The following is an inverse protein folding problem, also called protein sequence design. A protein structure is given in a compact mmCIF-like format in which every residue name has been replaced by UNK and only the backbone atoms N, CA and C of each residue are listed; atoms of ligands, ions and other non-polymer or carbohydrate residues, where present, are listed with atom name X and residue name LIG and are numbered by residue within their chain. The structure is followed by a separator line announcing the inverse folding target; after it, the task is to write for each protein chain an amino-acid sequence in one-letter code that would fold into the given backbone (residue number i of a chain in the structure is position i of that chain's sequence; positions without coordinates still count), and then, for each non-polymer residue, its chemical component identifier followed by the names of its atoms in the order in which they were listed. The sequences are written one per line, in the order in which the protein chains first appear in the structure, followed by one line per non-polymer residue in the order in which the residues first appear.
data_IF_887013546844
#
_entry.id   IF_887013546844
#
_cell.length_a   1.000
_cell.length_b   1.000
_cell.length_c   1.000
_cell.angle_alpha   90.00
_cell.angle_beta   90.00
_cell.angle_gamma   90.00
#
_symmetry.space_group_name_H-M   'P 1'
#
loop_
_entity.id
_entity.type
_entity.pdbx_description
1 polymer ?
#
# COMPACT_ATOMS: atom_id res chain seq x y z
N UNK A 1 -75.61 43.23 -7.09
CA UNK A 1 -75.33 42.26 -5.58
C UNK A 1 -74.48 41.63 -5.60
N UNK A 2 -73.42 42.11 -4.64
CA UNK A 2 -71.75 41.57 -4.07
C UNK A 2 -72.28 40.49 -3.21
N UNK A 3 -71.95 39.00 -3.48
CA UNK A 3 -71.86 37.80 -2.62
C UNK A 3 -70.79 38.47 -1.35
N UNK A 4 -71.12 38.77 -0.07
CA UNK A 4 -69.96 38.46 1.26
C UNK A 4 -69.31 37.13 1.09
N UNK A 5 -68.33 37.11 0.93
CA UNK A 5 -67.88 35.82 1.50
C UNK A 5 -67.70 35.83 2.72
N UNK A 6 -68.13 35.06 3.93
CA UNK A 6 -67.99 34.71 5.05
C UNK A 6 -66.57 34.85 5.68
N UNK A 7 -66.46 35.15 7.10
CA UNK A 7 -64.64 35.02 7.55
C UNK A 7 -64.53 33.62 8.05
N UNK A 8 -65.63 32.96 8.23
CA UNK A 8 -65.63 31.49 8.35
C UNK A 8 -64.99 30.34 7.55
N UNK A 9 -64.77 30.83 6.52
CA UNK A 9 -65.28 30.12 4.93
C UNK A 9 -63.28 30.51 4.68
N UNK A 10 -62.63 31.49 4.98
CA UNK A 10 -61.40 31.56 4.99
C UNK A 10 -60.10 30.84 6.14
N UNK A 11 -61.22 30.97 7.28
CA UNK A 11 -60.61 29.29 8.33
C UNK A 11 -60.30 28.44 7.92
N UNK A 12 -61.45 28.08 7.51
CA UNK A 12 -61.60 26.52 7.01
C UNK A 12 -60.38 26.43 5.81
N UNK A 13 -59.83 26.90 4.92
CA UNK A 13 -58.82 26.57 3.75
C UNK A 13 -57.51 27.26 4.03
N UNK A 14 -57.37 27.48 5.42
CA UNK A 14 -55.64 27.92 5.95
C UNK A 14 -55.54 27.14 6.85
N UNK A 15 -56.49 25.63 7.46
CA UNK A 15 -56.45 25.06 7.77
C UNK A 15 -56.47 23.44 7.04
N UNK A 16 -56.41 23.40 6.10
CA UNK A 16 -55.98 22.26 5.15
C UNK A 16 -54.32 22.28 4.46
N UNK A 17 -53.73 23.40 4.80
CA UNK A 17 -52.05 23.46 3.96
C UNK A 17 -50.97 22.86 5.13
N UNK A 18 -51.63 22.35 5.91
CA UNK A 18 -50.52 22.29 7.23
C UNK A 18 -49.85 21.01 7.46
N UNK A 19 -50.19 19.84 6.86
CA UNK A 19 -50.02 18.36 6.80
C UNK A 19 -48.82 18.19 5.32
N UNK A 20 -48.05 19.04 4.98
CA UNK A 20 -46.76 18.28 4.31
C UNK A 20 -46.07 18.22 5.41
N UNK A 21 -45.83 16.41 5.28
CA UNK A 21 -45.22 15.91 6.54
C UNK A 21 -43.76 16.47 5.96
N UNK A 22 -43.10 16.62 7.55
CA UNK A 22 -41.67 17.02 7.81
C UNK A 22 -41.40 15.70 7.77
N UNK A 23 -40.82 15.18 6.73
CA UNK A 23 -40.20 13.97 6.61
C UNK A 23 -38.63 14.63 7.36
N UNK A 24 -38.38 14.05 8.44
CA UNK A 24 -37.45 13.91 9.16
C UNK A 24 -36.16 14.37 7.89
N UNK A 25 -35.30 15.24 8.04
CA UNK A 25 -33.98 15.38 7.11
C UNK A 25 -33.26 15.12 8.14
N UNK A 26 -33.07 13.57 8.22
CA UNK A 26 -32.03 12.90 8.77
C UNK A 26 -30.62 13.98 8.60
N UNK A 27 -30.07 14.76 9.64
CA UNK A 27 -28.74 15.30 9.70
C UNK A 27 -27.99 14.48 9.10
N UNK A 28 -27.60 13.80 7.81
CA UNK A 28 -26.58 12.92 7.59
C UNK A 28 -25.13 13.29 8.56
N UNK A 29 -24.79 14.40 9.18
CA UNK A 29 -24.46 15.07 10.17
C UNK A 29 -24.01 14.18 11.25
N UNK A 30 -24.78 13.59 11.94
CA UNK A 30 -24.58 13.25 13.33
C UNK A 30 -24.46 11.85 12.97
N UNK A 31 -23.73 10.87 12.08
CA UNK A 31 -23.66 9.58 12.49
C UNK A 31 -22.59 8.98 11.74
N UNK A 32 -21.55 8.35 12.75
CA UNK A 32 -20.38 7.91 12.38
C UNK A 32 -20.65 7.02 11.25
N UNK A 33 -19.79 7.39 9.87
CA UNK A 33 -19.33 6.08 9.46
C UNK A 33 -18.30 5.09 9.93
N UNK A 34 -18.58 3.41 10.38
CA UNK A 34 -17.93 2.88 10.73
C UNK A 34 -17.31 1.96 9.65
N UNK A 35 -15.88 2.27 10.11
CA UNK A 35 -14.87 2.04 8.74
C UNK A 35 -14.28 0.94 9.61
N UNK A 36 -14.34 -0.75 9.16
CA UNK A 36 -13.41 -1.66 10.04
C UNK A 36 -11.45 -1.56 9.22
N UNK A 37 -10.76 -1.82 9.68
CA UNK A 37 -9.41 -1.83 9.25
C UNK A 37 -8.99 -2.93 10.05
N UNK A 38 -8.41 -3.82 8.96
CA UNK A 38 -7.91 -5.22 8.95
C UNK A 38 -6.38 -5.21 8.58
N UNK A 39 -5.39 -5.52 9.60
CA UNK A 39 -3.95 -5.29 9.57
C UNK A 39 -3.54 -6.91 10.00
N UNK A 40 -2.04 -6.78 9.97
CA UNK A 40 -1.48 -8.16 10.62
C UNK A 40 -0.84 -7.15 12.09
N UNK A 41 -1.30 -7.26 12.95
CA UNK A 41 -0.69 -5.91 14.30
C UNK A 41 0.24 -7.05 15.55
N UNK A 42 -0.27 -8.66 14.67
CA UNK A 42 1.03 -9.31 15.60
C UNK A 42 1.28 -10.26 14.66
N UNK A 43 2.17 -11.37 15.31
CA UNK A 43 2.65 -12.21 14.09
C UNK A 43 4.05 -11.56 13.63
N UNK A 44 4.27 -12.53 12.60
CA UNK A 44 5.71 -12.02 11.37
C UNK A 44 5.85 -10.93 11.31
N UNK A 45 4.32 -10.32 10.77
CA UNK A 45 3.93 -9.14 9.79
C UNK A 45 3.51 -8.16 10.83
N UNK A 46 4.00 -8.27 12.26
CA UNK A 46 3.81 -7.28 12.83
C UNK A 46 3.78 -6.02 12.86
N UNK A 47 5.04 -5.83 12.85
CA UNK A 47 5.85 -4.27 12.26
C UNK A 47 4.80 -3.84 11.14
N UNK A 48 5.11 -4.17 9.61
CA UNK A 48 4.40 -3.04 8.88
C UNK A 48 2.96 -3.09 9.29
N UNK A 49 2.36 -4.26 10.15
CA UNK A 49 0.66 -4.07 10.32
C UNK A 49 0.92 -2.77 11.11
N UNK A 50 1.83 -2.51 12.41
CA UNK A 50 1.63 -1.52 13.28
C UNK A 50 1.91 -0.01 12.82
N UNK A 51 2.76 0.10 11.33
CA UNK A 51 3.12 0.96 11.05
C UNK A 51 1.92 1.75 10.12
N UNK A 52 1.74 0.35 9.36
CA UNK A 52 -0.07 0.76 8.91
C UNK A 52 -1.20 1.55 9.85
N UNK A 53 -1.57 0.69 11.00
CA UNK A 53 -1.78 0.99 11.98
C UNK A 53 -2.42 2.55 12.32
N UNK A 54 -0.57 2.82 12.42
CA UNK A 54 -0.26 4.27 12.86
C UNK A 54 -0.64 5.35 11.77
N UNK A 55 -0.52 5.03 10.47
CA UNK A 55 -0.99 5.64 9.02
C UNK A 55 -2.53 6.02 9.10
N UNK A 56 -3.48 4.77 9.46
CA UNK A 56 -5.08 5.37 9.71
C UNK A 56 -5.33 6.05 10.81
N UNK A 57 -4.16 6.17 11.87
CA UNK A 57 -5.04 6.62 13.44
C UNK A 57 -4.42 8.17 12.58
N UNK A 58 -3.05 8.57 12.24
CA UNK A 58 -2.57 9.66 11.91
C UNK A 58 -3.65 10.39 10.58
N UNK A 59 -4.14 9.75 9.57
CA UNK A 59 -5.25 9.89 8.71
C UNK A 59 -6.53 10.90 9.37
N UNK A 60 -6.84 9.85 10.89
CA UNK A 60 -8.00 10.03 11.28
C UNK A 60 -7.99 11.38 11.89
N UNK A 61 -6.84 11.66 12.53
CA UNK A 61 -6.51 12.60 13.19
C UNK A 61 -6.45 14.37 12.00
N UNK A 62 -5.94 13.74 10.53
CA UNK A 62 -5.65 14.74 9.95
C UNK A 62 -7.14 15.36 9.33
N UNK A 63 -7.91 14.16 9.25
CA UNK A 63 -9.30 14.00 8.73
C UNK A 63 -10.47 14.79 9.52
N UNK A 64 -10.31 14.99 10.51
CA UNK A 64 -11.36 15.19 11.92
C UNK A 64 -10.78 16.61 11.90
N UNK A 65 -9.07 17.53 11.99
CA UNK A 65 -8.87 19.04 12.17
C UNK A 65 -9.30 19.44 10.55
N UNK A 66 -9.45 18.88 9.69
CA UNK A 66 -10.32 19.00 8.33
C UNK A 66 -11.69 19.69 8.21
N UNK A 67 -11.77 19.29 8.95
CA UNK A 67 -13.86 18.88 9.39
C UNK A 67 -13.94 17.95 8.38
N UNK A 68 -13.39 16.98 8.12
CA UNK A 68 -13.67 15.58 7.00
C UNK A 68 -14.70 15.14 7.39
N UNK A 69 -15.49 13.84 6.65
CA UNK A 69 -16.62 13.58 7.35
C UNK A 69 -16.13 12.48 8.55
N UNK A 70 -17.46 12.13 9.47
CA UNK A 70 -17.58 11.36 10.86
C UNK A 70 -16.84 9.87 10.68
N UNK A 71 -15.79 9.41 10.79
CA UNK A 71 -15.33 8.02 10.70
C UNK A 71 -15.17 7.26 11.99
N UNK A 72 -15.51 6.55 12.79
CA UNK A 72 -14.93 5.68 13.65
C UNK A 72 -14.22 4.48 12.90
N UNK A 73 -13.30 4.42 13.67
CA UNK A 73 -12.19 2.91 12.72
C UNK A 73 -12.63 1.63 13.94
N UNK A 74 -12.22 0.80 12.96
CA UNK A 74 -12.55 -0.52 14.00
C UNK A 74 -11.56 -1.28 13.59
N UNK A 75 -10.46 -2.03 14.60
CA UNK A 75 -9.28 -2.90 14.06
C UNK A 75 -9.87 -4.29 14.48
N UNK A 76 -9.02 -4.90 13.78
CA UNK A 76 -9.03 -6.25 13.62
C UNK A 76 -7.90 -6.95 13.07
N UNK A 77 -6.85 -7.70 14.04
CA UNK A 77 -5.98 -8.35 13.78
C UNK A 77 -5.83 -9.56 13.01
N UNK A 78 -5.14 -9.93 11.86
CA UNK A 78 -4.92 -11.16 11.03
C UNK A 78 -4.21 -12.52 12.05
N UNK A 79 -3.27 -11.68 12.89
CA UNK A 79 -2.42 -12.17 13.40
C UNK A 79 -1.23 -13.05 12.43
N UNK A 80 -1.06 -12.02 11.30
CA UNK A 80 -0.09 -12.57 10.35
C UNK A 80 -0.51 -14.04 9.56
N UNK A 81 -1.54 -14.73 9.65
CA UNK A 81 -2.40 -15.97 8.78
C UNK A 81 -3.45 -15.55 8.38
N UNK A 82 -3.09 -16.13 6.86
CA UNK A 82 -4.18 -16.13 5.55
C UNK A 82 -5.67 -15.92 6.29
N UNK A 83 -5.76 -16.98 6.52
CA UNK A 83 -7.37 -17.34 6.99
C UNK A 83 -8.14 -16.23 7.95
N UNK A 84 -7.41 -15.93 8.90
CA UNK A 84 -7.86 -14.67 9.78
C UNK A 84 -8.17 -13.62 8.79
N UNK A 85 -8.06 -13.43 7.45
CA UNK A 85 -8.65 -12.35 6.58
C UNK A 85 -9.93 -12.02 6.47
N UNK A 86 -10.42 -13.40 6.40
CA UNK A 86 -11.78 -13.73 6.46
C UNK A 86 -12.35 -13.26 8.05
N UNK A 87 -12.25 -13.96 8.42
CA UNK A 87 -12.48 -13.56 10.53
C UNK A 87 -12.99 -12.51 10.34
N UNK A 88 -11.72 -11.75 10.36
CA UNK A 88 -11.52 -10.43 10.97
C UNK A 88 -12.55 -9.18 10.01
N UNK A 89 -12.57 -9.87 8.38
CA UNK A 89 -13.81 -9.36 7.38
C UNK A 89 -15.25 -9.55 8.06
N UNK A 90 -15.45 -10.77 8.62
CA UNK A 90 -16.86 -11.02 8.93
C UNK A 90 -17.13 -10.49 9.96
N UNK A 91 -16.35 -10.55 11.36
CA UNK A 91 -16.09 -9.71 12.42
C UNK A 91 -17.02 -8.27 12.53
N UNK A 92 -15.99 -7.65 11.71
CA UNK A 92 -15.93 -6.00 11.43
C UNK A 92 -17.49 -5.64 10.79
N UNK A 93 -17.56 -6.63 9.49
CA UNK A 93 -19.46 -6.06 8.92
C UNK A 93 -20.22 -6.79 10.40
N UNK A 94 -20.38 -7.85 11.00
CA UNK A 94 -21.30 -7.93 12.29
C UNK A 94 -21.13 -6.87 13.13
N UNK A 95 -19.99 -5.99 13.52
CA UNK A 95 -20.06 -5.01 14.31
C UNK A 95 -20.54 -3.82 13.88
N UNK A 96 -20.95 -4.05 12.46
CA UNK A 96 -21.59 -2.47 11.59
C UNK A 96 -20.76 -2.00 11.20
N UNK A 97 -19.93 -2.31 10.60
CA UNK A 97 -18.48 -1.50 9.69
C UNK A 97 -19.44 -1.68 8.29
N UNK A 98 -19.07 -0.05 7.67
CA UNK A 98 -20.28 0.25 6.59
C UNK A 98 -19.03 -0.29 5.29
N UNK A 99 -17.86 0.14 5.54
CA UNK A 99 -16.67 0.06 4.79
C UNK A 99 -15.64 -0.86 5.50
N UNK A 100 -14.25 -1.42 4.54
CA UNK A 100 -13.60 -2.01 5.24
C UNK A 100 -11.81 -1.07 4.80
N UNK A 101 -10.58 -1.33 5.37
CA UNK A 101 -9.97 -1.03 5.01
C UNK A 101 -8.93 -1.90 5.33
N UNK A 102 -7.38 -2.22 4.45
CA UNK A 102 -6.87 -3.63 4.28
C UNK A 102 -6.58 -4.90 3.62
N UNK A 103 -6.29 -6.14 3.33
CA UNK A 103 -5.11 -6.28 4.64
C UNK A 103 -3.73 -6.46 4.81
N UNK A 104 -3.30 -5.57 3.95
CA UNK A 104 -1.64 -5.78 3.96
C UNK A 104 -0.96 -7.00 3.38
N UNK A 105 -1.04 -8.04 4.28
CA UNK A 105 -0.80 -9.25 3.18
C UNK A 105 -1.92 -9.80 2.77
N UNK A 106 -1.08 -10.22 1.42
CA UNK A 106 -1.99 -11.02 -0.18
C UNK A 106 -2.50 -11.84 0.28
N UNK A 107 -2.22 -12.85 1.08
CA UNK A 107 -3.38 -14.42 1.26
C UNK A 107 -4.63 -13.28 2.11
N UNK A 108 -4.45 -13.06 3.38
CA UNK A 108 -5.37 -12.42 4.07
C UNK A 108 -6.21 -10.91 3.18
N UNK A 109 -5.49 -10.32 2.49
CA UNK A 109 -6.76 -9.59 1.21
C UNK A 109 -7.73 -10.58 0.57
N UNK A 110 -7.05 -11.80 0.01
CA UNK A 110 -7.82 -12.53 -0.84
C UNK A 110 -9.21 -13.13 0.18
N UNK A 111 -8.55 -13.47 1.49
CA UNK A 111 -9.35 -13.99 2.19
C UNK A 111 -10.53 -12.91 2.80
N UNK A 112 -10.28 -12.16 2.83
CA UNK A 112 -11.11 -10.81 3.11
C UNK A 112 -12.01 -10.44 2.20
N UNK A 113 -11.58 -10.53 0.75
CA UNK A 113 -12.09 -10.03 -0.52
C UNK A 113 -13.34 -10.91 -0.42
N UNK A 114 -13.25 -12.21 -0.24
CA UNK A 114 -14.29 -13.63 -0.26
C UNK A 114 -15.28 -12.95 0.71
N UNK A 115 -15.19 -12.51 1.89
CA UNK A 115 -16.27 -11.78 2.43
C UNK A 115 -17.03 -10.85 2.03
N UNK A 116 -16.21 -9.75 1.96
CA UNK A 116 -17.13 -8.63 1.50
C UNK A 116 -17.66 -8.65 0.19
N UNK A 117 -17.65 -9.85 -0.87
CA UNK A 117 -18.39 -9.87 -1.99
C UNK A 117 -19.42 -10.35 -1.71
N UNK A 118 -19.25 -11.39 -0.60
CA UNK A 118 -20.73 -12.24 0.20
C UNK A 118 -21.36 -10.98 0.16
N UNK A 119 -21.19 -10.41 1.54
CA UNK A 119 -21.52 -9.08 2.29
C UNK A 119 -22.26 -7.61 1.84
N UNK A 120 -21.47 -7.61 0.40
CA UNK A 120 -21.78 -6.65 -0.20
C UNK A 120 -21.21 -5.54 0.60
N UNK A 121 -20.44 -5.31 0.78
CA UNK A 121 -19.58 -4.59 1.78
C UNK A 121 -18.11 -4.35 0.95
N UNK A 122 -18.08 -2.50 0.65
CA UNK A 122 -16.45 -2.33 0.03
C UNK A 122 -15.55 -2.19 0.69
N UNK A 123 -14.10 -2.54 0.12
CA UNK A 123 -12.82 -2.99 1.01
C UNK A 123 -12.15 -2.16 -0.31
N UNK A 124 -11.68 -1.20 0.70
CA UNK A 124 -10.45 -1.04 0.38
C UNK A 124 -9.26 -0.91 0.38
N UNK A 125 -8.26 -1.65 -0.41
CA UNK A 125 -6.92 -2.81 -0.13
C UNK A 125 -5.77 -1.51 -0.04
N UNK A 126 -4.80 -1.16 0.59
CA UNK A 126 -4.01 -0.17 1.35
C UNK A 126 -2.21 -0.78 0.44
N UNK A 127 -2.17 -2.44 0.42
CA UNK A 127 -1.10 -2.61 0.22
C UNK A 127 -0.97 -4.06 -0.32
N UNK A 128 -1.89 -4.79 -0.24
CA UNK A 128 -1.89 -6.01 -1.11
C UNK A 128 -1.75 -6.20 -2.24
N UNK A 129 -0.65 -6.70 -2.01
CA UNK A 129 -0.36 -6.62 -4.14
C UNK A 129 -0.08 -7.75 -5.28
N UNK A 130 -0.94 -8.97 -5.27
CA UNK A 130 -0.60 -10.35 -5.71
C UNK A 130 -1.87 -9.47 -6.92
N UNK A 131 -1.93 -10.31 -8.41
CA UNK A 131 -2.68 -9.67 -9.56
C UNK A 131 -3.97 -10.35 -9.02
N UNK A 132 -4.32 -11.25 -8.64
CA UNK A 132 -5.29 -12.20 -8.51
C UNK A 132 -6.40 -11.37 -7.40
N UNK A 133 -5.82 -10.50 -6.28
CA UNK A 133 -6.74 -10.06 -5.82
C UNK A 133 -7.61 -9.16 -7.15
N UNK A 134 -7.72 -8.56 -7.66
CA UNK A 134 -8.24 -7.70 -8.68
C UNK A 134 -9.25 -8.22 -9.84
N UNK A 135 -8.34 -9.81 -10.23
CA UNK A 135 -8.35 -10.44 -11.47
C UNK A 135 -9.36 -11.32 -11.31
N UNK A 136 -9.78 -11.78 -9.74
CA UNK A 136 -10.82 -13.19 -9.52
C UNK A 136 -12.39 -12.77 -9.99
N UNK A 137 -12.47 -11.66 -10.45
CA UNK A 137 -14.01 -11.38 -10.90
C UNK A 137 -15.09 -10.38 -9.25
N UNK A 138 -13.76 -10.09 -8.38
CA UNK A 138 -14.41 -9.74 -6.98
C UNK A 138 -15.03 -7.45 -7.80
N UNK A 139 -16.18 -7.54 -7.36
CA UNK A 139 -16.81 -6.67 -7.37
C UNK A 139 -16.63 -5.14 -6.23
N UNK A 140 -16.50 -5.98 -5.18
CA UNK A 140 -16.77 -4.90 -3.61
C UNK A 140 -15.02 -4.73 -3.31
N UNK A 141 -13.90 -4.50 -4.32
CA UNK A 141 -12.14 -4.27 -4.19
C UNK A 141 -12.10 -3.37 -4.73
N UNK A 142 -11.68 -2.67 -4.26
CA UNK A 142 -10.82 -1.25 -4.56
C UNK A 142 -9.03 -1.39 -4.11
N UNK A 143 -8.01 -1.25 -5.06
CA UNK A 143 -6.98 -1.26 -4.39
C UNK A 143 -6.36 0.06 -5.14
N UNK A 144 -6.07 0.70 -3.69
CA UNK A 144 -4.71 2.12 -3.83
C UNK A 144 -3.63 1.45 -3.88
N UNK A 145 -3.31 0.68 -4.92
CA UNK A 145 -1.86 0.06 -4.32
C UNK A 145 -1.52 -0.72 -5.88
N UNK A 146 -0.25 -0.28 -6.25
CA UNK A 146 0.13 -0.78 -7.44
C UNK A 146 0.37 -2.10 -7.31
N UNK A 147 -0.01 -3.62 -8.32
CA UNK A 147 0.04 -4.74 -8.51
C UNK A 147 1.18 -5.30 -8.42
N UNK A 148 1.80 -6.15 -8.03
CA UNK A 148 3.04 -6.49 -7.95
C UNK A 148 3.31 -6.76 -9.83
N UNK A 149 2.94 -7.41 -10.23
CA UNK A 149 3.07 -7.18 -11.98
C UNK A 149 3.62 -5.31 -12.17
N UNK A 150 3.07 -4.63 -12.18
CA UNK A 150 3.19 -2.72 -12.38
C UNK A 150 4.87 -2.79 -11.30
N UNK A 151 4.60 -3.11 -10.59
CA UNK A 151 6.02 -2.95 -9.96
C UNK A 151 7.09 -3.58 -10.04
N UNK A 152 7.13 -4.61 -10.64
CA UNK A 152 7.84 -5.52 -11.27
C UNK A 152 8.50 -4.87 -12.93
N UNK A 153 7.05 -4.38 -13.61
CA UNK A 153 7.57 -3.81 -14.82
C UNK A 153 8.26 -2.55 -14.43
N UNK A 154 7.67 -1.72 -13.68
CA UNK A 154 8.99 -0.73 -13.26
C UNK A 154 10.13 -0.83 -12.97
N UNK A 155 10.83 -1.85 -11.83
CA UNK A 155 11.76 -2.14 -11.85
C UNK A 155 12.38 -2.85 -12.53
N UNK A 156 12.04 -3.46 -13.48
CA UNK A 156 12.69 -3.60 -14.55
C UNK A 156 13.57 -2.21 -15.63
N UNK A 157 12.10 -1.81 -15.78
CA UNK A 157 12.78 -0.37 -16.51
C UNK A 157 13.70 0.52 -15.62
N UNK A 158 13.65 0.55 -14.48
CA UNK A 158 14.68 1.37 -13.79
C UNK A 158 15.84 0.92 -13.15
N UNK A 159 15.73 -0.44 -13.70
CA UNK A 159 17.65 -1.12 -13.87
C UNK A 159 17.94 -0.89 -14.85
N UNK A 160 16.69 -1.25 -16.27
CA UNK A 160 17.30 -0.99 -17.70
C UNK A 160 18.34 0.47 -17.60
N UNK A 161 17.46 1.73 -17.37
CA UNK A 161 17.56 2.93 -16.80
C UNK A 161 19.05 3.11 -16.11
N UNK A 162 19.27 2.47 -14.94
CA UNK A 162 20.58 2.65 -14.41
C UNK A 162 21.75 2.09 -14.77
N UNK A 163 21.64 0.99 -15.68
CA UNK A 163 22.68 0.18 -15.97
C UNK A 163 23.17 0.72 -17.32
N UNK A 164 22.27 1.47 -18.31
CA UNK A 164 22.58 2.55 -19.46
C UNK A 164 23.23 3.67 -19.06
N UNK A 165 22.66 4.41 -18.40
CA UNK A 165 23.03 5.37 -17.44
C UNK A 165 24.75 5.82 -16.79
N UNK A 166 24.39 4.42 -15.78
CA UNK A 166 25.87 4.48 -15.55
C UNK A 166 26.74 3.39 -16.26
N UNK A 167 26.41 2.92 -17.65
CA UNK A 167 27.35 2.36 -18.53
C UNK A 167 28.31 1.36 -17.87
N UNK A 168 27.58 0.76 -16.99
CA UNK A 168 28.09 -0.37 -16.41
C UNK A 168 26.60 -1.49 -16.19
N UNK A 169 27.09 -2.55 -17.49
CA UNK A 169 26.00 -3.83 -17.86
C UNK A 169 26.50 -4.93 -16.85
N UNK A 170 25.75 -5.17 -15.85
CA UNK A 170 25.52 -6.84 -15.14
C UNK A 170 25.64 -8.07 -15.95
N UNK A 171 26.15 -8.97 -15.99
CA UNK A 171 26.34 -10.39 -16.91
C UNK A 171 24.73 -10.93 -16.69
N UNK A 172 24.78 -11.37 -14.94
CA UNK A 172 23.86 -12.14 -14.59
C UNK A 172 23.10 -11.77 -13.14
N UNK A 173 22.15 -12.13 -12.83
CA UNK A 173 21.02 -11.69 -11.59
C UNK A 173 20.97 -13.41 -10.94
N UNK A 174 20.73 -13.20 -9.27
CA UNK A 174 20.01 -14.18 -8.62
C UNK A 174 18.78 -13.68 -8.48
N UNK A 175 17.65 -14.54 -7.83
CA UNK A 175 16.42 -14.06 -7.68
C UNK A 175 16.13 -14.85 -6.07
N UNK A 176 16.36 -14.08 -4.92
CA UNK A 176 16.47 -14.48 -3.35
C UNK A 176 15.03 -14.11 -3.25
N UNK A 177 13.91 -15.54 -2.96
CA UNK A 177 12.45 -15.02 -2.85
C UNK A 177 11.94 -15.89 -1.42
N UNK A 178 10.64 -14.83 -0.77
CA UNK A 178 9.78 -15.20 0.06
C UNK A 178 8.65 -16.64 -0.66
N UNK A 179 8.95 -17.94 -0.38
CA UNK A 179 7.86 -18.78 -0.78
C UNK A 179 6.85 -18.84 -0.18
N UNK A 180 6.11 -17.90 -0.32
CA UNK A 180 4.18 -17.45 0.13
C UNK A 180 3.39 -16.68 -0.67
N UNK A 181 2.58 -16.72 -0.97
CA UNK A 181 1.60 -16.29 -2.11
C UNK A 181 1.97 -14.63 -2.56
N UNK A 182 2.84 -14.05 -1.87
CA UNK A 182 3.53 -12.76 -2.57
C UNK A 182 4.35 -13.05 -3.24
N UNK A 183 5.73 -13.63 -2.68
CA UNK A 183 6.53 -13.88 -3.31
C UNK A 183 6.29 -14.74 -4.27
N UNK A 184 5.78 -15.61 -4.39
CA UNK A 184 5.39 -16.51 -5.99
C UNK A 184 4.77 -15.59 -6.87
N UNK A 185 4.32 -14.81 -6.77
CA UNK A 185 3.02 -14.22 -7.69
C UNK A 185 4.16 -12.80 -7.84
N UNK A 186 4.95 -12.24 -7.29
CA UNK A 186 6.14 -11.93 -7.86
C UNK A 186 7.23 -12.47 -8.77
N UNK A 187 7.67 -13.48 -8.57
CA UNK A 187 8.61 -14.33 -9.28
C UNK A 187 7.95 -14.44 -10.16
N UNK A 188 6.42 -14.64 -10.63
CA UNK A 188 6.08 -15.08 -11.79
C UNK A 188 5.79 -14.00 -12.67
N UNK A 189 5.39 -12.82 -12.05
CA UNK A 189 5.24 -11.71 -13.10
C UNK A 189 6.87 -11.49 -13.36
N UNK A 190 8.20 -11.11 -12.58
CA UNK A 190 9.41 -11.45 -13.06
C UNK A 190 10.09 -12.61 -14.13
N UNK A 191 9.36 -13.22 -14.08
CA UNK A 191 9.98 -14.49 -15.19
C UNK A 191 8.83 -13.34 -16.48
N UNK A 192 7.98 -13.32 -16.25
CA UNK A 192 7.14 -12.80 -17.44
C UNK A 192 7.74 -11.84 -18.24
N UNK A 193 7.82 -10.41 -17.40
CA UNK A 193 8.40 -9.30 -18.20
C UNK A 193 9.33 -9.22 -18.09
N UNK A 194 10.21 -10.02 -17.46
CA UNK A 194 12.20 -10.33 -17.62
C UNK A 194 12.43 -10.66 -19.35
N UNK A 195 11.40 -12.04 -19.65
CA UNK A 195 11.57 -12.21 -20.62
C UNK A 195 11.07 -11.38 -21.95
N UNK A 196 9.87 -10.74 -21.50
CA UNK A 196 9.07 -9.71 -22.46
C UNK A 196 10.27 -8.66 -23.00
N UNK A 197 10.81 -7.91 -21.93
CA UNK A 197 11.00 -6.49 -21.43
C UNK A 197 12.96 -7.35 -22.51
N UNK A 198 13.21 -8.85 -22.50
CA UNK A 198 14.28 -9.06 -23.06
C UNK A 198 16.14 -8.60 -22.98
N UNK A 199 15.61 -8.09 -21.25
CA UNK A 199 16.73 -7.43 -20.42
C UNK A 199 17.95 -8.28 -20.76
N UNK A 200 19.22 -7.54 -21.24
CA UNK A 200 19.93 -8.39 -21.24
C UNK A 200 21.44 -8.90 -20.32
N UNK A 201 20.06 -9.20 -19.24
CA UNK A 201 20.85 -10.05 -17.82
C UNK A 201 20.40 -11.20 -17.63
N UNK A 202 21.27 -12.16 -17.63
CA UNK A 202 20.49 -13.39 -17.40
C UNK A 202 20.21 -13.99 -16.13
N UNK A 203 19.29 -14.09 -15.87
CA UNK A 203 18.74 -14.57 -14.44
C UNK A 203 19.12 -16.21 -14.30
N UNK A 204 20.71 -16.31 -13.50
CA UNK A 204 21.31 -17.75 -13.22
C UNK A 204 20.44 -18.97 -12.27
N UNK A 205 19.35 -18.29 -11.40
CA UNK A 205 18.71 -19.22 -10.16
C UNK A 205 18.10 -18.27 -9.39
N UNK A 206 17.47 -18.93 -8.96
CA UNK A 206 15.84 -18.32 -7.90
C UNK A 206 16.13 -19.42 -6.96
N UNK A 207 15.92 -18.93 -5.94
CA UNK A 207 16.21 -19.69 -4.73
C UNK A 207 15.15 -19.23 -3.84
N UNK A 208 14.17 -20.02 -3.42
CA UNK A 208 12.91 -19.20 -2.57
C UNK A 208 13.49 -20.45 -1.05
N UNK A 209 12.65 -19.41 0.04
CA UNK A 209 12.94 -19.66 1.26
C UNK A 209 11.50 -19.73 2.20
N UNK A 210 10.99 -20.10 3.12
CA UNK A 210 10.30 -20.13 3.86
C UNK A 210 10.22 -18.59 4.64
N UNK A 211 9.11 -18.11 4.67
CA UNK A 211 8.75 -17.14 5.19
C UNK A 211 9.17 -17.13 6.90
N UNK A 212 8.82 -18.10 7.43
CA UNK A 212 9.13 -18.50 8.82
C UNK A 212 10.53 -18.91 9.20
N UNK A 213 11.85 -18.71 8.21
CA UNK A 213 13.14 -19.33 8.16
C UNK A 213 13.82 -18.45 8.91
N UNK A 214 14.55 -18.92 10.10
CA UNK A 214 15.65 -18.09 11.05
C UNK A 214 16.93 -17.90 10.82
N UNK A 215 17.40 -18.53 9.54
CA UNK A 215 18.42 -18.80 8.87
C UNK A 215 18.39 -18.78 7.72
N UNK A 216 19.17 -17.92 6.60
CA UNK A 216 19.50 -17.94 5.48
C UNK A 216 20.94 -17.87 5.15
N UNK A 217 21.50 -18.99 5.43
CA UNK A 217 23.50 -18.65 5.29
C UNK A 217 23.47 -20.06 4.37
N UNK A 218 22.43 -21.01 3.81
CA UNK A 218 22.65 -21.58 2.99
C UNK A 218 22.05 -20.99 1.41
N UNK A 219 20.82 -20.26 1.30
CA UNK A 219 20.38 -19.51 0.13
C UNK A 219 21.13 -18.28 0.01
N UNK A 220 21.92 -18.01 0.74
CA UNK A 220 23.12 -16.84 0.57
C UNK A 220 23.90 -17.39 -0.19
N UNK A 221 24.32 -19.02 0.77
CA UNK A 221 25.57 -19.39 -0.27
C UNK A 221 25.65 -19.64 -1.65
N UNK A 222 24.26 -20.18 -1.84
CA UNK A 222 23.72 -20.88 -3.11
C UNK A 222 23.97 -19.46 -3.89
N UNK A 223 23.52 -18.53 -3.37
CA UNK A 223 23.72 -16.94 -4.74
C UNK A 223 24.80 -17.18 -4.60
N UNK A 224 25.59 -16.77 -3.78
CA UNK A 224 27.28 -16.75 -4.30
C UNK A 224 27.72 -17.26 -4.66
N UNK A 225 27.43 -18.59 -5.06
CA UNK A 225 27.73 -20.08 -5.41
C UNK A 225 27.62 -19.74 -7.25
N UNK A 226 26.28 -19.22 -7.34
CA UNK A 226 26.15 -18.60 -9.13
C UNK A 226 27.20 -17.54 -9.57
N UNK A 227 28.08 -16.99 -9.07
CA UNK A 227 28.80 -15.92 -9.44
C UNK A 227 28.13 -14.55 -9.91
N UNK A 228 26.86 -14.48 -9.85
CA UNK A 228 25.71 -13.44 -9.99
C UNK A 228 26.21 -11.75 -9.70
N UNK A 229 26.03 -11.53 -10.56
CA UNK A 229 26.56 -9.54 -10.66
C UNK A 229 25.29 -8.80 -9.38
N UNK A 230 24.45 -9.46 -10.11
CA UNK A 230 23.31 -8.67 -9.14
C UNK A 230 22.50 -8.94 -8.18
N UNK A 231 22.06 -9.44 -7.32
CA UNK A 231 20.79 -9.70 -6.24
C UNK A 231 19.77 -8.92 -6.30
N UNK A 232 18.04 -9.91 -7.08
CA UNK A 232 17.24 -9.41 -6.57
C UNK A 232 16.60 -10.00 -5.85
N UNK A 233 16.50 -9.51 -4.61
CA UNK A 233 15.73 -10.19 -3.28
C UNK A 233 13.62 -9.86 -3.33
N UNK A 234 13.31 -10.80 -3.85
CA UNK A 234 11.70 -10.62 -3.31
C UNK A 234 11.48 -10.97 -1.78
N UNK A 235 11.62 -9.62 -0.65
CA UNK A 235 11.60 -10.01 0.36
C UNK A 235 10.90 -9.29 1.63
N UNK A 236 10.48 -9.09 2.53
CA UNK A 236 10.03 -8.54 3.68
C UNK A 236 11.33 -8.27 4.71
N UNK A 237 10.89 -7.45 5.77
CA UNK A 237 12.28 -6.84 6.41
C UNK A 237 13.23 -7.60 7.50
N UNK A 238 12.05 -8.79 8.16
CA UNK A 238 13.45 -9.64 8.77
C UNK A 238 13.93 -10.47 7.81
N UNK A 239 14.11 -11.27 6.52
CA UNK A 239 14.34 -11.72 5.34
C UNK A 239 15.29 -11.08 5.02
N UNK A 240 14.89 -9.75 4.43
CA UNK A 240 15.80 -9.21 4.06
C UNK A 240 17.47 -8.41 4.84
N UNK A 241 17.05 -7.90 6.45
CA UNK A 241 18.16 -7.98 7.74
C UNK A 241 18.84 -9.31 7.22
N UNK A 242 18.36 -10.72 7.46
CA UNK A 242 19.04 -12.20 7.27
C UNK A 242 20.18 -12.17 6.25
N UNK A 243 19.55 -11.66 5.03
CA UNK A 243 19.88 -11.83 3.52
C UNK A 243 21.27 -11.26 3.45
N UNK A 244 21.54 -9.68 4.08
CA UNK A 244 22.26 -8.71 4.15
C UNK A 244 23.47 -9.46 5.36
N UNK A 245 22.99 -9.60 6.07
CA UNK A 245 23.99 -10.04 7.50
C UNK A 245 24.64 -11.57 6.56
N UNK A 246 24.02 -12.45 5.81
CA UNK A 246 24.82 -13.48 5.78
C UNK A 246 25.97 -12.84 5.07
N UNK A 247 25.05 -12.40 3.41
CA UNK A 247 26.11 -11.60 2.61
C UNK A 247 27.22 -11.03 3.29
N UNK A 248 27.30 -9.65 4.12
CA UNK A 248 28.63 -9.66 4.98
C UNK A 248 29.27 -10.76 5.75
N UNK A 249 28.77 -11.42 6.39
CA UNK A 249 29.58 -12.96 7.26
C UNK A 249 30.34 -13.53 6.05
N UNK A 250 29.83 -13.88 4.57
CA UNK A 250 30.18 -14.58 3.85
C UNK A 250 30.91 -13.99 2.63
N UNK A 251 31.06 -12.54 3.03
CA UNK A 251 32.14 -11.60 1.91
C UNK A 251 31.02 -11.88 0.51
N UNK A 252 29.95 -12.09 0.28
CA UNK A 252 29.33 -11.59 -0.90
C UNK A 252 29.04 -10.53 -1.38
N UNK A 253 30.17 -10.26 -1.87
CA UNK A 253 29.80 -8.30 -2.47
C UNK A 253 29.23 -8.20 -4.19
N UNK A 254 27.76 -8.23 -4.38
CA UNK A 254 27.42 -8.54 -5.92
C UNK A 254 27.48 -6.70 -6.08
N UNK A 255 27.36 -6.40 -7.44
CA UNK A 255 27.49 -5.02 -8.17
C UNK A 255 26.37 -4.38 -7.26
N UNK A 256 25.43 -5.05 -7.36
CA UNK A 256 23.77 -4.10 -6.75
C UNK A 256 22.95 -5.52 -6.27
N UNK A 257 22.37 -5.11 -5.35
CA UNK A 257 21.06 -5.65 -4.53
C UNK A 257 19.89 -4.59 -4.85
N UNK A 258 18.75 -5.42 -5.87
CA UNK A 258 17.73 -4.20 -5.70
C UNK A 258 16.33 -4.82 -5.79
N UNK A 259 16.13 -4.78 -4.76
CA UNK A 259 14.31 -5.21 -4.45
C UNK A 259 13.32 -5.31 -5.11
N UNK A 260 12.85 -5.40 -6.53
CA UNK A 260 11.83 -5.58 -7.45
C UNK A 260 10.31 -5.72 -6.88
N UNK A 261 9.71 -4.46 -6.41
CA UNK A 261 8.43 -4.58 -5.76
C UNK A 261 9.11 -5.06 -4.28
N UNK A 262 9.44 -5.16 -3.26
CA UNK A 262 9.93 -5.98 -1.88
C UNK A 262 9.82 -4.85 -0.56
N UNK A 263 8.64 -5.08 -0.10
CA UNK A 263 9.01 -4.02 1.11
C UNK A 263 10.09 -4.51 2.03
N UNK A 264 10.15 -3.94 3.09
CA UNK A 264 10.98 -3.86 3.99
C UNK A 264 12.31 -2.87 3.90
N UNK A 265 12.91 -3.20 2.99
CA UNK A 265 14.38 -2.81 3.17
C UNK A 265 14.27 -1.12 3.25
N UNK A 266 12.83 -0.19 2.97
CA UNK A 266 13.08 0.93 3.63
C UNK A 266 12.40 1.34 4.96
N UNK A 267 12.33 0.36 5.63
CA UNK A 267 11.82 0.57 6.70
C UNK A 267 13.21 1.05 8.41
N UNK A 268 12.93 1.93 9.02
CA UNK A 268 13.47 1.95 10.00
C UNK A 268 13.91 0.47 10.75
N UNK A 269 12.98 -0.23 10.66
CA UNK A 269 14.02 -1.61 11.43
C UNK A 269 15.13 -2.16 10.54
N UNK A 270 15.15 -2.36 9.20
CA UNK A 270 16.09 -2.82 8.62
C UNK A 270 17.26 -1.84 8.77
N UNK A 271 17.36 -0.64 8.74
CA UNK A 271 18.65 0.50 8.72
C UNK A 271 18.98 0.50 10.01
N UNK A 272 17.90 0.73 10.88
CA UNK A 272 18.93 0.89 12.42
C UNK A 272 19.28 -1.19 12.75
N UNK A 273 18.86 -2.06 12.18
CA UNK A 273 19.76 -3.58 12.28
C UNK A 273 20.92 -4.01 11.74
N UNK A 274 20.91 -2.78 10.30
CA UNK A 274 21.90 -3.23 9.62
C UNK A 274 23.41 -2.10 9.22
N UNK A 275 22.66 -1.07 10.04
CA UNK A 275 23.87 0.32 10.19
C UNK A 275 24.08 0.58 8.19
N UNK A 276 25.09 0.82 8.59
CA UNK A 276 26.13 0.85 7.39
C UNK A 276 25.94 0.35 5.97
N UNK A 277 26.13 -1.30 6.67
CA UNK A 277 25.75 -2.91 5.57
C UNK A 277 24.29 -2.14 4.86
N UNK A 278 22.93 -1.82 5.63
CA UNK A 278 22.44 -1.50 4.73
C UNK A 278 22.38 -0.25 3.62
N UNK A 279 23.28 0.48 3.36
CA UNK A 279 23.14 1.50 2.50
C UNK A 279 23.44 0.92 1.12
N UNK A 280 23.30 1.42 -0.23
CA UNK A 280 23.37 1.25 -1.48
C UNK A 280 22.51 0.21 -1.81
N UNK A 281 21.49 -0.40 -0.32
CA UNK A 281 20.82 -1.35 -1.09
C UNK A 281 19.50 -0.53 -2.07
N UNK A 282 19.00 -0.66 -3.35
CA UNK A 282 17.77 -0.21 -4.13
C UNK A 282 16.35 -1.26 -3.31
N UNK A 283 15.69 -0.18 -3.69
CA UNK A 283 13.82 -0.66 -3.92
C UNK A 283 12.91 -0.01 -4.83
N UNK A 284 12.20 -1.06 -5.63
CA UNK A 284 11.32 -0.34 -6.89
C UNK A 284 10.25 -0.76 -6.02
N UNK A 285 9.63 0.29 -5.80
CA UNK A 285 8.40 0.53 -4.50
C UNK A 285 7.38 1.49 -4.92
N UNK A 286 5.99 1.74 -4.73
CA UNK A 286 5.20 2.79 -4.63
C UNK A 286 6.32 3.66 -3.62
N UNK A 287 6.12 5.02 -3.77
CA UNK A 287 6.17 5.69 -2.37
C UNK A 287 5.32 7.40 -2.68
N UNK A 288 5.24 7.87 -1.77
CA UNK A 288 5.33 9.29 -1.05
C UNK A 288 5.83 10.17 -2.32
N UNK A 289 5.42 11.61 -2.80
CA UNK A 289 5.96 12.22 -3.74
C UNK A 289 6.57 13.12 -2.98
N UNK A 290 8.35 12.99 -3.02
CA UNK A 290 8.87 13.93 -2.14
C UNK A 290 8.99 15.51 -2.79
N UNK A 291 8.42 15.52 -4.06
CA UNK A 291 8.66 16.80 -4.51
C UNK A 291 7.29 17.74 -4.11
N UNK A 292 6.20 16.70 -3.84
CA UNK A 292 5.09 17.13 -3.32
C UNK A 292 4.86 18.07 -1.96
N UNK A 293 4.67 19.39 -2.00
CA UNK A 293 4.74 19.88 -1.00
C UNK A 293 4.03 19.52 0.52
N UNK A 294 2.25 19.69 -0.05
CA UNK A 294 1.56 18.78 0.85
C UNK A 294 1.95 17.65 1.45
N UNK A 295 2.42 16.46 0.79
CA UNK A 295 3.28 15.27 1.06
C UNK A 295 4.35 15.54 2.03
N UNK A 296 5.35 16.14 1.75
CA UNK A 296 6.51 16.99 2.52
C UNK A 296 6.19 17.49 3.64
N UNK A 297 5.27 18.53 4.18
CA UNK A 297 4.24 18.96 4.93
C UNK A 297 3.77 17.53 6.01
N UNK A 298 3.10 16.60 5.22
CA UNK A 298 2.34 15.40 6.03
C UNK A 298 3.41 14.77 6.70
N UNK A 299 4.55 14.09 5.71
CA UNK A 299 5.50 13.34 6.33
C UNK A 299 6.05 14.73 7.60
N UNK A 300 6.83 15.36 7.37
CA UNK A 300 7.65 16.04 8.17
C UNK A 300 6.60 16.23 9.60
N UNK A 301 5.26 16.45 9.57
CA UNK A 301 4.90 16.18 10.51
C UNK A 301 4.54 14.95 11.60
N UNK A 302 4.26 13.90 10.98
CA UNK A 302 4.41 12.63 11.22
C UNK A 302 5.40 12.40 11.98
N UNK A 303 6.58 12.71 11.37
CA UNK A 303 7.91 11.93 11.82
C UNK A 303 8.46 13.07 13.65
N UNK A 304 7.66 14.41 13.45
CA UNK A 304 7.39 14.81 14.41
C UNK A 304 6.89 14.49 15.65
N UNK A 305 5.43 14.45 15.54
CA UNK A 305 4.62 13.57 16.21
C UNK A 305 4.91 11.88 17.12
N UNK A 306 5.67 11.23 16.01
CA UNK A 306 5.58 10.05 16.07
C UNK A 306 7.62 9.89 16.15
N UNK A 307 7.97 10.32 17.41
CA UNK A 307 9.29 10.14 17.12
C UNK A 307 9.77 8.40 17.24
N UNK A 308 11.36 8.71 15.84
CA UNK A 308 11.34 7.48 15.84
C UNK A 308 10.83 6.58 14.86
N UNK A 309 9.97 7.11 14.46
CA UNK A 309 9.16 6.34 13.25
C UNK A 309 9.39 7.24 11.82
N UNK A 310 9.62 6.54 10.61
CA UNK A 310 9.51 7.50 9.47
C UNK A 310 8.16 7.35 8.95
N UNK A 311 7.51 8.64 7.99
CA UNK A 311 6.62 8.29 7.07
C UNK A 311 7.26 7.82 5.75
N UNK A 312 7.02 6.35 5.87
CA UNK A 312 7.49 5.52 4.79
C UNK A 312 6.37 4.84 4.26
N UNK A 313 6.24 3.80 2.93
CA UNK A 313 5.25 3.08 2.26
C UNK A 313 3.93 2.82 2.99
N UNK A 314 4.30 1.72 4.21
CA UNK A 314 3.04 1.48 4.91
C UNK A 314 2.43 2.50 5.78
N UNK A 315 2.61 3.45 6.39
CA UNK A 315 2.24 4.94 6.50
C UNK A 315 1.71 5.21 6.04
N UNK A 316 1.97 5.67 5.01
CA UNK A 316 1.63 6.55 3.32
C UNK A 316 -0.07 5.99 2.96
N UNK A 317 0.39 4.57 2.69
CA UNK A 317 -0.30 4.17 2.27
C UNK A 317 -1.46 4.02 2.34
N UNK A 318 -1.38 3.28 3.76
CA UNK A 318 -2.43 3.75 4.83
C UNK A 318 -3.23 4.91 5.50
N UNK A 319 -2.40 5.70 5.30
CA UNK A 319 -3.11 7.24 5.81
C UNK A 319 -4.13 7.52 4.33
N UNK A 320 -3.28 7.39 3.23
CA UNK A 320 -4.18 7.70 2.08
C UNK A 320 -5.55 6.79 1.73
N UNK A 321 -5.59 5.24 2.08
CA UNK A 321 -6.43 4.96 2.08
C UNK A 321 -7.53 5.46 3.41
N UNK A 322 -7.45 5.93 3.89
CA UNK A 322 -8.28 7.13 5.16
C UNK A 322 -8.73 8.06 4.14
N UNK A 323 -7.94 9.08 3.02
CA UNK A 323 -8.20 10.08 2.58
C UNK A 323 -9.36 10.15 1.35
N UNK A 324 -9.00 8.66 0.51
CA UNK A 324 -9.65 7.91 -0.29
C UNK A 324 -11.16 7.71 0.26
N UNK A 325 -11.30 7.09 2.02
CA UNK A 325 -12.46 6.41 2.27
C UNK A 325 -12.95 7.88 2.76
N UNK A 326 -12.72 9.05 3.39
CA UNK A 326 -13.16 10.15 3.51
C UNK A 326 -13.66 11.15 2.34
N UNK A 327 -13.26 10.33 1.36
CA UNK A 327 -13.88 11.39 0.12
C UNK A 327 -15.07 10.54 0.00
N UNK A 328 -14.90 9.26 -0.71
CA UNK A 328 -16.16 8.25 -0.93
C UNK A 328 -17.05 8.45 0.11
N UNK A 329 -17.31 8.55 1.34
CA UNK A 329 -17.97 8.64 2.23
C UNK A 329 -18.60 10.10 2.84
N UNK A 330 -17.69 11.53 1.95
CA UNK A 330 -18.59 12.78 1.80
C UNK A 330 -18.91 12.72 0.99
N UNK A 331 -18.97 11.98 -0.62
CA UNK A 331 -19.54 12.17 -1.39
C UNK A 331 -20.37 11.45 -1.55
N UNK A 332 -20.71 9.89 -0.78
CA UNK A 332 -21.81 9.29 -0.73
C UNK A 332 -23.22 10.07 0.08
N UNK A 333 -22.55 10.53 0.98
CA UNK A 333 -23.57 11.52 1.49
C UNK A 333 -24.83 10.38 2.79
N UNK A 334 -24.25 9.29 2.90
CA UNK A 334 -24.95 7.98 3.57
C UNK A 334 -23.58 7.30 4.02
N UNK A 335 -24.47 6.16 5.25
CA UNK A 335 -23.40 4.91 5.75
C UNK A 335 -23.81 4.03 5.43
N UNK A 336 -24.45 4.00 4.28
CA UNK A 336 -24.70 2.45 3.51
C UNK A 336 -23.48 1.81 2.68
N UNK A 337 -23.63 0.28 2.82
CA UNK A 337 -22.34 -0.01 1.56
C UNK A 337 -22.72 0.16 0.19
N UNK A 338 -23.36 0.53 0.00
CA UNK A 338 -23.92 0.36 -1.93
C UNK A 338 -23.49 1.77 -1.76
N UNK A 339 -23.76 2.80 -1.19
CA UNK A 339 -23.28 3.98 -1.58
C UNK A 339 -22.18 4.48 -1.62
N UNK A 340 -21.95 3.94 -0.26
CA UNK A 340 -20.07 4.13 -0.04
C UNK A 340 -19.08 3.24 -1.73
N UNK A 341 -19.89 2.30 -2.22
CA UNK A 341 -19.38 1.46 -2.79
C UNK A 341 -19.30 2.09 -4.01
N UNK A 342 -20.71 2.89 -4.64
CA UNK A 342 -21.19 3.38 -5.78
C UNK A 342 -19.98 4.71 -5.88
N UNK A 343 -19.46 5.28 -4.50
CA UNK A 343 -18.86 6.42 -4.50
C UNK A 343 -17.64 6.20 -5.51
N UNK A 344 -16.70 4.96 -4.66
CA UNK A 344 -15.92 4.30 -4.42
C UNK A 344 -15.43 4.26 -6.27
N UNK A 345 -16.06 3.65 -7.01
CA UNK A 345 -16.23 3.23 -8.38
C UNK A 345 -16.22 5.23 -9.00
N UNK A 346 -16.50 5.90 -9.00
CA UNK A 346 -16.14 7.45 -8.78
C UNK A 346 -15.43 8.15 -8.60
N UNK A 347 -14.62 7.34 -7.81
CA UNK A 347 -13.32 8.37 -7.24
C UNK A 347 -12.60 8.69 -8.32
N UNK A 348 -12.08 10.15 -7.94
CA UNK A 348 -11.16 11.43 -8.40
C UNK A 348 -10.31 11.70 -8.05
N UNK A 349 -9.30 11.63 -7.30
CA UNK A 349 -8.87 12.30 -6.27
C UNK A 349 -7.31 12.48 -7.29
N UNK A 350 -6.86 14.04 -7.62
CA UNK A 350 -5.96 14.49 -8.39
C UNK A 350 -4.86 15.27 -7.17
N UNK A 351 -5.27 16.34 -6.48
CA UNK A 351 -4.44 16.19 -5.01
C UNK A 351 -4.41 15.24 -3.94
N UNK A 352 -3.68 14.28 -4.18
CA UNK A 352 -2.66 13.13 -3.19
C UNK A 352 -1.63 13.23 -2.96
N UNK A 353 -0.97 12.54 -1.69
CA UNK A 353 0.07 12.39 -1.23
C UNK A 353 1.20 11.29 -2.12
N UNK A 354 0.93 10.43 -2.90
CA UNK A 354 1.92 9.59 -3.36
C UNK A 354 2.15 10.16 -4.99
N UNK A 355 3.52 9.00 -5.22
CA UNK A 355 3.57 9.35 -7.04
C UNK A 355 2.80 8.65 -7.57
N UNK A 356 2.37 9.87 -9.03
CA UNK A 356 1.76 9.04 -9.59
C UNK A 356 0.49 9.52 -10.14
N UNK A 357 -0.06 9.35 -10.57
CA UNK A 357 -1.34 10.00 -11.32
C UNK A 357 -2.30 9.78 -10.82
N UNK A 358 -4.01 10.53 -11.16
CA UNK A 358 -5.07 11.15 -10.41
C UNK A 358 -5.59 9.25 -9.90
N UNK A 359 -5.74 9.16 -8.32
CA UNK A 359 -6.39 8.09 -7.91
C UNK A 359 -7.70 7.83 -8.49
N UNK A 360 -7.40 6.67 -9.71
CA UNK A 360 -9.44 6.62 -10.25
C UNK A 360 -8.87 4.50 -10.00
N UNK A 361 -10.04 4.09 -10.25
CA UNK A 361 -10.45 2.73 -10.19
C UNK A 361 -10.58 2.00 -11.10
N UNK A 362 -10.41 1.42 -11.99
CA UNK A 362 -10.91 0.55 -13.43
C UNK A 362 -12.25 -0.14 -13.04
N UNK A 363 -12.46 -0.91 -14.01
CA UNK A 363 -13.66 -2.18 -13.98
C UNK A 363 -13.07 -2.96 -13.11
N UNK A 364 -12.36 -3.28 -13.02
CA UNK A 364 -11.33 -4.20 -11.95
C UNK A 364 -11.49 -3.98 -10.20
N UNK A 365 -11.48 -2.56 -10.05
CA UNK A 365 -11.10 -1.92 -8.59
C UNK A 365 -9.77 -1.73 -8.78
N UNK A 366 -8.99 -1.93 -9.83
CA UNK A 366 -7.80 -1.57 -9.39
C UNK A 366 -7.10 -0.17 -9.66
N UNK A 367 -6.71 0.89 -8.71
CA UNK A 367 -5.55 1.77 -8.94
C UNK A 367 -4.76 1.87 -10.53
N UNK A 368 -4.80 2.22 -11.64
CA UNK A 368 -3.14 1.56 -12.32
C UNK A 368 -2.46 2.89 -12.58
N UNK A 369 -2.98 4.13 -12.10
CA UNK A 369 -2.10 5.62 -11.77
C UNK A 369 -1.09 5.25 -10.53
N UNK A 370 -1.07 4.75 -10.26
CA UNK A 370 0.11 4.04 -9.08
C UNK A 370 1.75 4.43 -9.60
N UNK A 371 2.31 5.23 -9.15
CA UNK A 371 3.59 5.56 -9.63
C UNK A 371 4.61 4.84 -9.10
N UNK A 372 5.55 4.08 -9.10
CA UNK A 372 6.94 3.56 -8.81
C UNK A 372 8.03 3.97 -8.61
N UNK A 373 8.84 4.44 -7.39
CA UNK A 373 9.91 4.91 -7.46
C UNK A 373 11.02 3.90 -7.39
N UNK A 374 12.24 4.21 -7.66
CA UNK A 374 13.62 3.62 -6.98
C UNK A 374 14.13 4.25 -5.85
N UNK A 375 14.24 3.43 -4.97
CA UNK A 375 14.61 4.22 -3.52
C UNK A 375 16.08 3.85 -3.07
N UNK A 376 17.37 4.45 -2.75
CA UNK A 376 18.16 3.71 -2.45
C UNK A 376 18.50 4.38 -1.07
N UNK A 377 18.98 2.85 -0.47
CA UNK A 377 19.33 3.27 1.38
C UNK A 377 20.84 4.50 1.24
N UNK A 378 20.79 5.73 2.05
CA UNK A 378 21.80 6.32 2.21
C UNK A 378 21.94 6.70 3.52
N UNK A 379 23.37 6.26 4.53
CA UNK A 379 23.54 6.99 5.59
C UNK A 379 21.87 6.05 6.47
N UNK A 380 21.38 5.07 5.83
CA UNK A 380 20.29 4.70 7.15
C UNK A 380 19.00 4.99 6.51
N UNK A 381 18.92 6.16 5.39
CA UNK A 381 17.58 6.84 4.97
C UNK A 381 17.31 6.46 3.41
N UNK A 382 15.90 6.21 3.65
CA UNK A 382 15.47 6.08 1.81
C UNK A 382 15.49 7.22 1.23
N UNK A 383 15.83 6.83 0.13
CA UNK A 383 16.33 8.37 -0.81
C UNK A 383 15.70 8.08 -2.22
N UNK A 384 15.25 9.17 -2.87
CA UNK A 384 14.14 8.54 -4.48
C UNK A 384 15.81 8.71 -5.16
N UNK A 385 15.84 8.04 -5.74
CA UNK A 385 16.58 8.37 -7.10
C UNK A 385 16.33 7.80 -8.12
N UNK A 386 15.28 8.03 -8.15
CA UNK A 386 14.26 7.52 -9.99
C UNK A 386 12.94 7.53 -9.20
N UNK A 387 12.17 7.62 -10.65
CA UNK A 387 12.75 8.17 -12.15
C UNK A 387 12.80 9.81 -11.95
N UNK A 388 13.70 10.52 -12.39
CA UNK A 388 13.92 11.80 -12.51
C UNK A 388 12.70 12.91 -12.19
N UNK A 389 11.73 12.81 -12.49
CA UNK A 389 10.37 13.50 -12.05
C UNK A 389 10.83 13.35 -10.54
N UNK A 390 10.61 12.57 -9.59
CA UNK A 390 10.95 12.96 -8.20
C UNK A 390 12.19 12.21 -7.77
N UNK A 391 13.12 12.20 -8.12
CA UNK A 391 14.43 11.75 -7.79
C UNK A 391 14.80 13.12 -6.89
N UNK A 392 15.55 12.69 -5.25
CA UNK A 392 16.15 13.36 -4.91
C UNK A 392 18.00 13.52 -4.67
N UNK A 393 18.16 12.43 -5.35
CA UNK A 393 19.76 12.29 -5.69
C UNK A 393 20.20 11.22 -6.43
N UNK A 394 20.99 10.88 -6.97
CA UNK A 394 21.60 10.50 -8.29
C UNK A 394 22.11 9.33 -7.57
N UNK A 395 21.35 8.16 -7.99
CA UNK A 395 21.91 6.62 -7.97
C UNK A 395 23.50 6.40 -7.71
N UNK A 396 23.70 5.89 -6.52
CA UNK A 396 25.06 5.45 -6.18
C UNK A 396 25.50 3.40 -6.96
N UNK A 397 25.78 3.45 -8.13
CA UNK A 397 25.90 2.21 -8.62
C UNK A 397 27.55 1.97 -9.43
N UNK A 398 27.73 1.14 -9.10
CA UNK A 398 27.69 -0.33 -8.48
C UNK A 398 27.88 0.16 -7.10
N UNK A 399 27.36 -0.47 -6.29
CA UNK A 399 27.40 -0.21 -4.90
C UNK A 399 28.79 -0.61 -4.12
N UNK A 400 28.83 0.29 -2.96
CA UNK A 400 30.22 0.18 -2.31
C UNK A 400 30.37 -1.66 -1.99
N UNK A 401 31.36 -1.97 -1.91
CA UNK A 401 31.65 -3.57 -0.91
C UNK A 401 31.82 -3.40 0.24
N UNK A 402 30.90 -4.34 1.12
CA UNK A 402 30.70 -4.32 2.41
C UNK A 402 32.23 -4.13 3.57
N UNK A 403 32.88 -4.39 2.85
CA UNK A 403 34.15 -4.36 3.54
C UNK A 403 35.13 -2.92 3.64
N UNK A 404 34.70 -2.20 4.06
CA UNK A 404 34.99 -0.71 4.69
C UNK A 404 34.24 0.16 4.37
N UNK A 405 32.81 -0.35 4.82
CA UNK A 405 31.83 0.39 5.26
C UNK A 405 31.42 0.43 6.95
#
# INVERSE_FOLDING_TARGET
MAKQISRRTILKAAAASAVVGAVPIRSWAAESAKIGVILPTSGVFAFPGQQSRKGIEYAALVNKERNGPNMEFIFADTESKPENGRVAAEKLIRQGCTALIGAWDTGATISAAQAVETAKVPLLINIGSAPQITEQGFTQIFRNFASVSSMIASAVTRIHELVTTQKVMPKSAVVLYVNDTFGQSALASLDAIWEKAKVPIKIVDKIGYDVRAKDLSVEVAKAKATGAELVLPITRTNDAIMIVREMVKQKYNPMAIIGPGSPGPYERAFTDALGKFGDDYMICVPWWNPRNPRAKVIAERYEKMEKGNRFELNVGFSFEAVEVMADAVKRAKSNDPAAIHAALKTTNIEDHIMYGGPIRFDEKGQNPNIGVALLQNRDGVPTVVGPQQITMAAPAFPMRPFAGR
#
